data_IF_008691824461
#
_entry.id   IF_008691824461
#
_cell.length_a   1.000
_cell.length_b   1.000
_cell.length_c   1.000
_cell.angle_alpha   90.00
_cell.angle_beta   90.00
_cell.angle_gamma   90.00
#
_symmetry.space_group_name_H-M   'P 1'
#
loop_
_entity.id
_entity.type
_entity.pdbx_description
1 polymer ?
#
# COMPACT_ATOMS: atom_id res chain seq x y z
N UNK A 1 26.50 21.25 -28.88
CA UNK A 1 25.41 21.76 -29.35
C UNK A 1 24.40 21.26 -30.13
N UNK A 2 24.62 20.00 -29.82
CA UNK A 2 22.98 18.57 -30.46
C UNK A 2 22.30 18.44 -29.79
N UNK A 3 22.91 18.37 -28.30
CA UNK A 3 21.67 17.97 -27.01
C UNK A 3 20.52 18.27 -26.76
N UNK A 4 20.34 19.89 -27.29
CA UNK A 4 18.79 20.61 -26.65
C UNK A 4 18.07 20.74 -27.94
N UNK A 5 17.99 19.97 -28.61
CA UNK A 5 16.61 19.79 -29.33
C UNK A 5 15.91 19.09 -28.91
N UNK A 6 16.40 17.62 -27.84
CA UNK A 6 15.55 16.62 -27.61
C UNK A 6 14.45 17.12 -26.33
N UNK A 7 14.62 18.26 -25.54
CA UNK A 7 13.75 18.34 -24.72
C UNK A 7 13.29 19.44 -24.78
N UNK A 8 13.06 20.27 -26.04
CA UNK A 8 11.83 20.76 -26.34
C UNK A 8 10.53 20.77 -26.84
N UNK A 9 10.06 19.74 -26.73
CA UNK A 9 8.85 19.03 -27.04
C UNK A 9 8.05 19.23 -25.76
N UNK A 10 6.87 19.83 -25.76
CA UNK A 10 5.81 19.93 -24.47
C UNK A 10 5.67 18.34 -23.90
N UNK A 11 5.65 18.78 -22.84
CA UNK A 11 5.61 17.39 -21.73
C UNK A 11 3.74 16.66 -21.93
N UNK A 12 2.91 16.90 -22.37
CA UNK A 12 2.24 16.64 -22.83
C UNK A 12 0.69 17.99 -23.34
N UNK A 13 -0.45 17.22 -24.18
CA UNK A 13 -2.07 18.60 -23.96
C UNK A 13 -2.16 19.16 -23.28
N UNK A 14 -1.96 18.81 -22.05
CA UNK A 14 -2.22 19.93 -20.37
C UNK A 14 -1.03 20.70 -20.08
N UNK A 15 0.04 20.20 -20.35
CA UNK A 15 1.22 21.00 -19.60
C UNK A 15 2.29 21.28 -20.98
N UNK A 16 2.16 22.67 -20.99
CA UNK A 16 3.09 23.29 -22.33
C UNK A 16 4.61 23.12 -21.85
N UNK A 17 4.92 22.90 -20.44
CA UNK A 17 6.35 22.93 -20.25
C UNK A 17 7.28 22.00 -20.64
N UNK A 18 8.13 22.25 -21.41
CA UNK A 18 9.11 21.43 -22.00
C UNK A 18 10.12 21.17 -20.92
N UNK A 19 10.85 20.01 -21.48
CA UNK A 19 11.61 19.13 -20.05
C UNK A 19 13.11 20.26 -20.26
N UNK A 20 13.20 20.95 -21.12
CA UNK A 20 14.25 22.24 -20.93
C UNK A 20 13.59 23.26 -19.45
N UNK A 21 12.72 23.81 -19.95
CA UNK A 21 11.98 24.54 -18.83
C UNK A 21 11.65 23.94 -17.46
N UNK A 22 11.85 23.12 -17.66
CA UNK A 22 11.15 21.94 -16.35
C UNK A 22 12.99 22.22 -15.74
N UNK A 23 13.74 21.47 -16.11
CA UNK A 23 15.47 21.66 -15.99
C UNK A 23 16.18 23.10 -15.61
N UNK A 24 15.34 23.73 -16.28
CA UNK A 24 15.70 25.03 -15.58
C UNK A 24 15.57 25.92 -14.54
N UNK A 25 14.32 25.25 -14.53
CA UNK A 25 13.67 25.77 -12.69
C UNK A 25 13.67 24.88 -11.76
N UNK A 26 14.28 23.20 -11.86
CA UNK A 26 14.69 22.57 -11.25
C UNK A 26 16.21 23.16 -10.44
N UNK A 27 16.90 22.99 -11.84
CA UNK A 27 17.84 23.97 -11.18
C UNK A 27 18.17 25.10 -10.19
N UNK A 28 17.45 26.32 -10.91
CA UNK A 28 17.23 27.61 -10.05
C UNK A 28 16.72 27.00 -8.43
N UNK A 29 15.52 25.80 -8.01
CA UNK A 29 14.93 25.71 -6.93
C UNK A 29 16.32 25.04 -6.64
N UNK A 30 17.17 24.07 -6.59
CA UNK A 30 17.79 23.53 -6.41
C UNK A 30 19.28 24.33 -5.86
N UNK A 31 19.76 25.46 -6.58
CA UNK A 31 20.58 26.83 -6.59
C UNK A 31 20.01 27.39 -5.36
N UNK A 32 18.89 27.77 -5.32
CA UNK A 32 17.91 28.34 -4.01
C UNK A 32 18.24 27.83 -3.01
N UNK A 33 17.87 26.53 -2.70
CA UNK A 33 17.92 25.72 -1.56
C UNK A 33 19.25 25.96 -0.97
N UNK A 34 20.53 25.73 -2.05
CA UNK A 34 21.86 25.94 -1.51
C UNK A 34 22.37 27.30 -0.93
N UNK A 35 21.83 28.10 -1.60
CA UNK A 35 22.14 29.61 -1.19
C UNK A 35 21.21 30.00 0.05
N UNK A 36 20.39 29.50 0.74
CA UNK A 36 18.92 29.49 1.81
C UNK A 36 18.58 30.74 1.60
N UNK A 37 18.37 31.20 0.15
CA UNK A 37 17.09 31.92 -0.17
C UNK A 37 16.02 31.46 -0.42
N UNK A 38 15.81 30.03 -0.13
CA UNK A 38 14.79 28.71 -0.66
C UNK A 38 14.39 28.00 0.68
N UNK A 39 13.65 27.97 1.19
CA UNK A 39 13.09 27.20 2.17
C UNK A 39 12.54 25.89 1.80
N UNK A 40 13.07 24.49 1.92
CA UNK A 40 12.39 23.34 1.83
C UNK A 40 11.46 22.88 3.15
N UNK A 41 10.33 22.40 2.44
CA UNK A 41 9.16 21.69 3.78
C UNK A 41 9.24 20.82 3.52
N UNK A 42 9.31 19.08 4.35
CA UNK A 42 8.93 18.09 4.22
C UNK A 42 7.44 17.79 3.93
N UNK A 43 7.15 16.47 3.44
CA UNK A 43 5.91 16.25 2.79
C UNK A 43 5.79 15.03 3.06
N UNK A 44 5.01 14.42 3.60
CA UNK A 44 4.94 12.49 3.52
C UNK A 44 4.57 12.42 2.04
N UNK A 45 4.84 11.61 1.25
CA UNK A 45 4.30 10.87 0.10
C UNK A 45 5.05 9.38 -0.29
N UNK A 46 3.86 9.19 -1.16
CA UNK A 46 4.13 7.56 -1.71
C UNK A 46 5.64 6.96 -2.14
N UNK A 47 5.98 8.17 -2.24
CA UNK A 47 7.68 7.76 -3.25
C UNK A 47 8.74 7.70 -1.79
N UNK A 48 8.37 7.60 -0.71
CA UNK A 48 9.13 7.83 0.70
C UNK A 48 10.12 6.94 1.40
N UNK A 49 9.14 5.53 0.53
CA UNK A 49 9.50 4.54 1.59
C UNK A 49 10.84 4.12 0.57
N UNK A 50 11.22 4.60 -0.26
CA UNK A 50 12.43 3.81 -1.30
C UNK A 50 12.96 5.66 -0.99
N UNK A 51 13.12 6.41 -0.04
CA UNK A 51 13.94 7.67 -0.17
C UNK A 51 15.18 7.79 0.83
N UNK A 52 16.08 7.86 0.57
CA UNK A 52 17.27 8.03 1.38
C UNK A 52 17.08 9.09 2.75
N UNK A 53 16.58 10.10 2.57
CA UNK A 53 15.94 11.06 3.65
C UNK A 53 14.76 11.02 4.35
N UNK A 54 14.07 9.56 3.98
CA UNK A 54 12.92 9.11 5.09
C UNK A 54 12.92 9.59 5.85
N UNK A 55 14.20 8.71 7.26
CA UNK A 55 13.96 9.15 8.82
C UNK A 55 13.79 10.88 8.91
N UNK A 56 14.70 12.00 8.38
CA UNK A 56 14.87 12.79 8.41
C UNK A 56 13.61 13.96 8.04
N UNK A 57 13.30 13.63 6.47
CA UNK A 57 11.78 13.94 6.28
C UNK A 57 10.68 13.67 7.31
N UNK A 58 10.82 12.38 7.77
CA UNK A 58 9.65 12.14 8.67
C UNK A 58 9.61 12.79 10.13
N UNK A 59 10.81 13.01 10.47
CA UNK A 59 10.81 13.72 12.07
C UNK A 59 10.18 14.74 12.05
N UNK A 60 11.15 15.82 10.45
CA UNK A 60 10.57 16.84 10.02
C UNK A 60 8.71 17.05 9.78
N UNK A 61 8.31 16.14 9.48
CA UNK A 61 6.71 15.72 9.07
C UNK A 61 6.13 16.24 10.30
N UNK A 62 6.47 15.01 11.60
CA UNK A 62 6.39 15.32 12.88
C UNK A 62 6.29 16.28 13.95
N UNK A 63 7.38 17.18 13.60
CA UNK A 63 7.58 17.91 14.44
C UNK A 63 6.95 19.32 13.88
N UNK A 64 6.68 19.28 12.39
CA UNK A 64 5.97 20.38 12.12
C UNK A 64 4.26 20.24 12.12
N UNK A 65 3.64 19.17 12.60
CA UNK A 65 2.34 18.72 12.74
C UNK A 65 2.03 18.89 11.41
N UNK A 66 2.87 18.27 10.35
CA UNK A 66 2.51 18.37 9.08
C UNK A 66 1.14 17.89 8.65
N UNK A 67 -0.21 18.61 7.54
CA UNK A 67 -0.82 17.78 7.33
C UNK A 67 -0.66 16.29 6.71
N UNK A 68 0.28 16.00 5.92
CA UNK A 68 0.21 14.71 4.88
C UNK A 68 0.65 13.49 5.83
N UNK A 69 0.56 14.07 7.27
CA UNK A 69 0.26 13.21 8.41
C UNK A 69 -1.51 12.35 8.42
N UNK A 70 -2.07 12.93 7.55
CA UNK A 70 -3.65 12.74 7.67
C UNK A 70 -3.51 11.99 5.86
N UNK A 71 -3.99 10.40 6.60
CA UNK A 71 -4.11 9.31 6.02
C UNK A 71 -4.78 10.03 4.27
N UNK A 72 -4.19 9.79 3.24
CA UNK A 72 -4.85 10.42 2.16
C UNK A 72 -5.15 11.66 1.27
N UNK A 73 -4.61 12.39 2.51
CA UNK A 73 -4.66 13.47 1.95
C UNK A 73 -3.63 13.85 1.08
N UNK A 74 -2.16 13.46 1.33
CA UNK A 74 -0.98 13.98 0.22
C UNK A 74 -0.64 15.71 0.10
N UNK A 75 0.42 15.68 -0.22
CA UNK A 75 1.42 17.05 -0.59
C UNK A 75 0.51 18.00 -1.45
N UNK A 76 -0.38 17.44 -2.56
CA UNK A 76 -0.85 18.49 -3.36
C UNK A 76 -1.90 19.27 -2.65
N UNK A 77 -3.12 18.29 -1.98
CA UNK A 77 -4.12 18.88 -0.71
C UNK A 77 -2.95 19.74 0.15
N UNK A 78 -2.06 18.92 1.17
CA UNK A 78 -1.50 19.89 1.79
C UNK A 78 -1.23 21.30 1.28
N UNK A 79 -0.18 21.23 0.01
CA UNK A 79 -0.21 22.59 -0.53
C UNK A 79 -1.51 23.54 -0.47
N UNK A 80 -2.32 22.84 -1.20
CA UNK A 80 -3.95 24.20 -1.27
C UNK A 80 -3.91 24.49 0.16
N UNK A 81 -4.26 23.84 1.32
CA UNK A 81 -4.92 23.81 2.62
C UNK A 81 -3.58 24.88 3.62
N UNK A 82 -2.27 24.37 2.93
CA UNK A 82 -1.57 24.74 4.53
C UNK A 82 -1.63 26.04 4.88
N UNK A 83 -1.67 27.47 4.29
CA UNK A 83 -1.76 29.00 4.31
C UNK A 83 -2.80 29.11 5.06
N UNK A 84 -3.88 28.22 5.15
CA UNK A 84 -5.35 28.29 6.09
C UNK A 84 -4.95 27.74 7.14
N UNK A 85 -5.07 26.62 7.10
CA UNK A 85 -4.61 25.41 7.76
C UNK A 85 -3.23 24.73 8.45
N UNK A 86 -2.34 25.52 8.88
CA UNK A 86 -0.91 24.73 8.87
C UNK A 86 -0.08 23.59 8.85
N UNK A 87 -1.23 23.09 10.24
CA UNK A 87 -0.93 21.95 10.89
C UNK A 87 -2.68 20.81 10.80
N UNK A 88 -2.10 19.29 11.36
CA UNK A 88 -3.43 18.77 11.79
C UNK A 88 -3.67 19.17 13.11
N UNK A 89 -3.22 19.79 14.04
CA UNK A 89 -4.04 20.38 15.11
C UNK A 89 -4.99 21.55 14.57
N UNK A 90 -4.62 22.06 13.57
CA UNK A 90 -5.27 23.50 13.57
C UNK A 90 -6.66 22.86 12.48
N UNK A 91 -6.90 21.80 11.67
CA UNK A 91 -7.43 20.95 11.40
C UNK A 91 -8.84 20.61 12.16
N UNK A 92 -8.55 20.06 13.20
CA UNK A 92 -8.96 19.52 14.14
C UNK A 92 -9.66 20.54 14.75
N UNK A 93 -9.43 21.41 15.07
CA UNK A 93 -9.99 22.68 15.79
C UNK A 93 -10.63 23.59 15.12
N UNK A 94 -10.43 23.19 13.98
CA UNK A 94 -10.84 24.67 13.29
C UNK A 94 -12.83 24.28 12.36
N UNK A 95 -13.49 25.08 12.61
CA UNK A 95 -14.69 24.47 11.78
C UNK A 95 -14.42 24.46 10.47
N UNK A 96 -14.97 23.56 9.83
CA UNK A 96 -14.39 23.01 8.39
C UNK A 96 -15.62 23.46 7.67
N UNK A 97 -16.70 24.40 8.04
CA UNK A 97 -18.18 24.44 7.52
C UNK A 97 -17.95 26.46 6.97
N UNK A 98 -16.79 26.97 7.73
CA UNK A 98 -16.20 28.12 7.52
C UNK A 98 -15.60 28.20 5.72
N UNK A 99 -15.27 27.11 5.52
CA UNK A 99 -14.59 27.09 4.35
C UNK A 99 -15.27 26.74 3.23
N UNK A 100 -16.11 26.25 3.18
CA UNK A 100 -17.43 26.03 2.38
C UNK A 100 -18.23 26.99 2.14
N UNK A 101 -18.41 26.91 0.98
CA UNK A 101 -19.26 27.92 -0.29
C UNK A 101 -19.95 26.93 -0.89
N UNK A 102 -21.16 26.40 -0.67
CA UNK A 102 -22.25 25.52 -1.53
C UNK A 102 -21.51 24.68 -1.67
N UNK A 103 -21.17 24.21 -3.02
CA UNK A 103 -20.61 22.79 -3.36
C UNK A 103 -19.21 22.97 -3.80
N UNK A 104 -18.59 24.11 -3.56
CA UNK A 104 -17.40 23.82 -3.04
C UNK A 104 -16.47 24.33 -1.75
N UNK A 105 -15.04 24.09 -1.96
CA UNK A 105 -14.35 24.61 -0.53
C UNK A 105 -13.40 25.45 -1.42
N UNK A 106 -12.74 26.51 -0.04
CA UNK A 106 -12.01 27.74 -0.83
C UNK A 106 -10.77 26.98 -1.38
N UNK A 107 -10.52 25.53 -0.93
CA UNK A 107 -9.27 24.58 -1.64
C UNK A 107 -9.33 24.08 -2.54
N UNK A 108 -8.39 24.31 -3.51
CA UNK A 108 -8.50 23.66 -4.92
C UNK A 108 -8.26 22.18 -4.77
N UNK A 109 -9.24 21.16 -5.87
CA UNK A 109 -9.18 19.89 -5.59
C UNK A 109 -9.52 19.44 -3.96
N UNK A 110 -10.26 20.17 -3.37
CA UNK A 110 -10.74 19.37 -2.47
C UNK A 110 -12.21 19.99 -2.06
N UNK A 111 -12.96 18.79 -2.28
CA UNK A 111 -14.74 19.15 -2.07
C UNK A 111 -14.98 18.97 -0.50
N UNK A 112 -16.70 19.81 -0.31
CA UNK A 112 -16.51 19.70 1.43
C UNK A 112 -16.67 18.44 1.82
N UNK A 113 -17.06 16.82 1.53
CA UNK A 113 -17.16 16.23 2.36
C UNK A 113 -15.34 15.57 2.56
N UNK A 114 -15.17 15.48 1.10
CA UNK A 114 -13.12 15.16 1.62
C UNK A 114 -12.41 16.65 2.43
N UNK A 115 -13.01 17.50 2.77
CA UNK A 115 -12.50 18.53 4.06
C UNK A 115 -12.57 17.91 5.11
N UNK A 116 -14.56 17.52 5.46
CA UNK A 116 -14.43 16.89 6.70
C UNK A 116 -14.20 15.73 6.63
N UNK A 117 -14.07 14.95 6.07
CA UNK A 117 -13.34 13.74 6.11
C UNK A 117 -11.89 13.79 7.08
N UNK A 118 -11.19 14.68 6.31
CA UNK A 118 -9.97 15.30 6.83
C UNK A 118 -9.84 15.18 8.24
N UNK A 119 -10.29 16.50 8.02
CA UNK A 119 -11.07 16.96 9.39
C UNK A 119 -11.44 15.88 10.57
N UNK A 120 -12.26 14.97 10.10
CA UNK A 120 -12.84 14.02 11.20
C UNK A 120 -10.99 13.17 11.52
N UNK A 121 -10.53 12.79 10.52
CA UNK A 121 -9.15 12.40 10.77
C UNK A 121 -8.11 13.02 11.76
N UNK A 122 -8.24 13.87 11.27
CA UNK A 122 -7.06 15.15 12.05
C UNK A 122 -7.46 14.94 13.46
N UNK A 123 -9.04 15.15 13.81
CA UNK A 123 -9.58 14.65 15.11
C UNK A 123 -9.11 13.28 16.06
N UNK A 124 -8.94 12.24 15.53
CA UNK A 124 -8.83 11.23 15.53
C UNK A 124 -7.13 11.01 15.60
N UNK A 125 -6.41 11.56 15.06
CA UNK A 125 -5.24 11.89 15.12
C UNK A 125 -4.61 12.55 16.22
N UNK A 126 -5.41 13.61 16.72
CA UNK A 126 -5.16 14.32 17.60
C UNK A 126 -5.96 14.12 19.28
N UNK A 127 -7.10 12.63 19.38
CA UNK A 127 -7.53 12.41 20.28
C UNK A 127 -6.81 11.19 20.85
N UNK A 128 -6.07 11.58 22.28
CA UNK A 128 -5.09 10.35 22.64
C UNK A 128 -6.15 9.04 23.12
N UNK A 129 -5.26 8.09 23.10
CA UNK A 129 -5.47 6.89 22.78
C UNK A 129 -7.09 6.85 21.86
N UNK A 130 -7.29 7.19 20.90
CA UNK A 130 -8.20 6.94 20.00
C UNK A 130 -8.17 5.34 19.43
N UNK A 131 -9.56 5.14 19.55
CA UNK A 131 -9.79 3.37 18.79
C UNK A 131 -10.22 3.57 17.89
N UNK A 132 -9.26 2.46 16.79
CA UNK A 132 -9.97 2.05 15.18
C UNK A 132 -11.84 2.18 15.63
N UNK A 133 -12.77 2.91 14.50
CA UNK A 133 -13.98 2.56 14.51
C UNK A 133 -14.28 2.34 12.99
N UNK A 134 -15.61 1.60 12.65
CA UNK A 134 -16.10 1.36 11.98
C UNK A 134 -17.26 2.64 11.38
N UNK A 135 -16.88 3.17 10.00
CA UNK A 135 -17.79 4.46 9.61
C UNK A 135 -19.06 3.81 8.91
N UNK A 136 -19.49 2.92 9.21
CA UNK A 136 -20.88 2.46 8.34
C UNK A 136 -20.32 0.61 8.99
N UNK A 137 -21.59 -0.24 8.88
CA UNK A 137 -21.76 -1.71 9.51
C UNK A 137 -21.05 -2.22 8.13
N UNK A 138 -20.43 -3.39 8.35
CA UNK A 138 -19.32 -4.47 7.44
C UNK A 138 -20.41 -5.45 7.33
N UNK A 139 -20.55 -6.00 6.33
CA UNK A 139 -21.03 -7.07 6.04
C UNK A 139 -19.66 -8.52 5.59
N UNK A 140 -18.97 -9.04 6.71
CA UNK A 140 -17.90 -9.86 6.12
C UNK A 140 -18.56 -11.26 5.60
N UNK A 141 -17.96 -12.24 4.68
CA UNK A 141 -18.30 -13.28 4.73
C UNK A 141 -17.47 -13.98 6.00
N UNK A 142 -18.38 -14.85 6.76
CA UNK A 142 -17.96 -16.14 7.62
C UNK A 142 -17.58 -17.05 6.62
N UNK A 143 -16.49 -17.98 6.82
CA UNK A 143 -16.68 -19.49 6.20
C UNK A 143 -15.87 -20.22 7.47
N UNK A 144 -15.95 -21.56 7.34
CA UNK A 144 -15.01 -22.82 7.66
C UNK A 144 -13.63 -22.32 7.36
N UNK A 145 -13.31 -22.34 6.28
CA UNK A 145 -12.00 -22.32 6.10
C UNK A 145 -11.63 -20.91 5.25
N UNK A 146 -10.52 -20.39 5.67
CA UNK A 146 -9.89 -18.94 5.22
C UNK A 146 -8.68 -18.92 4.47
N UNK A 147 -8.36 -18.25 3.51
CA UNK A 147 -7.25 -18.07 3.31
C UNK A 147 -6.20 -16.71 2.48
N UNK A 148 -5.77 -16.36 3.85
CA UNK A 148 -4.78 -15.33 3.43
C UNK A 148 -3.88 -15.18 2.78
N UNK A 149 -4.15 -14.63 1.91
CA UNK A 149 -3.10 -14.67 0.59
C UNK A 149 -1.99 -13.72 -0.01
N UNK A 150 -1.24 -13.75 0.37
CA UNK A 150 -0.26 -12.67 -0.38
C UNK A 150 0.91 -13.23 -1.50
N UNK A 151 1.48 -12.27 -2.34
CA UNK A 151 2.86 -12.88 -3.26
C UNK A 151 3.64 -11.64 -3.20
N UNK A 152 4.86 -12.00 -3.40
CA UNK A 152 5.78 -11.34 -3.46
C UNK A 152 6.72 -11.67 -5.23
N UNK A 153 6.57 -10.03 -5.99
CA UNK A 153 7.32 -9.90 -7.34
C UNK A 153 7.99 -8.90 -7.55
N UNK A 154 9.28 -9.28 -8.53
CA UNK A 154 9.84 -8.21 -9.07
C UNK A 154 9.59 -7.88 -10.39
N UNK A 155 9.36 -6.29 -10.41
CA UNK A 155 9.29 -5.37 -11.22
C UNK A 155 10.29 -5.82 -12.40
N UNK A 156 11.55 -5.72 -12.03
CA UNK A 156 12.77 -5.46 -12.96
C UNK A 156 12.79 -6.81 -13.58
N UNK A 157 12.51 -8.18 -13.16
CA UNK A 157 12.56 -9.13 -13.76
C UNK A 157 11.05 -10.06 -14.09
N UNK A 158 10.05 -9.41 -13.90
CA UNK A 158 8.74 -8.98 -14.44
C UNK A 158 8.24 -10.45 -14.36
N UNK A 159 8.38 -10.93 -12.78
CA UNK A 159 8.55 -13.08 -12.18
C UNK A 159 7.37 -12.40 -10.83
N UNK A 160 6.81 -13.16 -10.72
CA UNK A 160 6.41 -13.37 -9.27
C UNK A 160 6.96 -14.59 -8.73
N UNK A 161 7.75 -14.55 -7.67
CA UNK A 161 8.67 -15.11 -7.21
C UNK A 161 8.39 -16.24 -5.83
N UNK A 162 7.17 -15.59 -5.30
CA UNK A 162 6.60 -16.29 -3.74
C UNK A 162 5.20 -15.86 -4.36
N UNK A 163 4.01 -17.43 -4.02
CA UNK A 163 2.69 -17.37 -3.34
C UNK A 163 2.63 -18.13 -2.16
N UNK A 164 2.06 -17.00 -1.29
CA UNK A 164 2.23 -17.71 0.60
C UNK A 164 0.80 -17.14 0.56
N UNK A 165 0.42 -18.27 1.19
CA UNK A 165 -1.22 -18.49 1.93
C UNK A 165 -0.65 -19.24 3.36
N UNK A 166 -1.55 -18.15 4.26
CA UNK A 166 -2.27 -18.77 5.70
C UNK A 166 -3.21 -19.43 5.37
N UNK A 167 -3.24 -20.35 6.09
CA UNK A 167 -4.77 -21.25 6.36
C UNK A 167 -5.04 -21.19 7.33
N UNK A 168 -6.30 -20.36 7.64
CA UNK A 168 -7.37 -20.67 9.41
C UNK A 168 -8.11 -21.41 9.09
N UNK A 169 -8.01 -22.49 9.37
CA UNK A 169 -9.27 -23.42 9.44
C UNK A 169 -9.71 -24.08 10.99
N UNK A 170 -10.49 -23.57 11.79
CA UNK A 170 -10.92 -24.06 12.76
C UNK A 170 -10.70 -25.83 13.10
N UNK A 171 -10.39 -26.54 12.28
CA UNK A 171 -9.87 -28.03 12.77
C UNK A 171 -8.73 -28.31 12.89
N UNK A 172 -7.85 -26.90 12.51
CA UNK A 172 -5.96 -27.06 13.17
C UNK A 172 -6.09 -26.04 14.12
N UNK A 173 -5.25 -26.19 15.32
CA UNK A 173 -4.76 -26.03 16.51
C UNK A 173 -4.16 -24.89 16.17
N UNK A 174 -3.62 -23.88 14.89
CA UNK A 174 -2.85 -23.11 14.55
C UNK A 174 -3.35 -22.22 13.34
N UNK A 175 -3.08 -21.28 12.25
CA UNK A 175 -2.59 -21.38 11.27
C UNK A 175 -1.88 -21.55 10.54
N UNK A 176 -1.86 -22.30 9.38
CA UNK A 176 -0.68 -23.06 8.92
C UNK A 176 -0.15 -22.29 7.41
N UNK A 177 1.16 -22.14 7.21
CA UNK A 177 1.43 -21.53 6.22
C UNK A 177 1.83 -22.52 5.04
N UNK A 178 1.53 -22.16 3.66
CA UNK A 178 1.80 -23.00 2.62
C UNK A 178 2.55 -21.69 1.36
N UNK A 179 3.64 -22.42 1.04
CA UNK A 179 4.02 -21.44 0.00
C UNK A 179 4.26 -22.27 -1.02
N UNK A 180 4.30 -21.51 -2.30
CA UNK A 180 5.25 -21.72 -3.60
C UNK A 180 6.12 -21.02 -4.31
N UNK A 181 6.99 -21.52 -3.93
CA UNK A 181 8.34 -20.75 -4.98
C UNK A 181 8.84 -20.93 -6.02
N UNK A 182 9.24 -19.76 -6.60
CA UNK A 182 10.18 -19.88 -8.04
C UNK A 182 11.36 -19.51 -7.68
N UNK A 183 12.08 -20.81 -7.31
CA UNK A 183 13.65 -20.89 -6.48
C UNK A 183 14.74 -20.64 -7.85
N UNK A 184 14.30 -20.59 -9.02
CA UNK A 184 15.07 -20.16 -10.03
C UNK A 184 14.36 -18.88 -10.75
N UNK A 185 14.88 -17.62 -11.96
CA UNK A 185 14.36 -17.01 -11.74
C UNK A 185 13.77 -16.93 -13.69
N UNK A 186 13.49 -18.51 -14.10
CA UNK A 186 13.11 -18.39 -15.26
C UNK A 186 11.73 -18.84 -15.18
N UNK A 187 11.24 -18.70 -16.25
CA UNK A 187 9.92 -19.24 -16.37
C UNK A 187 9.37 -20.17 -16.67
N UNK A 188 10.16 -21.58 -15.92
CA UNK A 188 9.69 -22.63 -15.92
C UNK A 188 9.30 -22.82 -14.65
N UNK A 189 10.44 -22.05 -13.28
CA UNK A 189 10.06 -22.09 -12.03
C UNK A 189 8.86 -21.58 -11.35
N UNK A 190 8.77 -20.29 -12.35
CA UNK A 190 7.23 -18.76 -12.63
C UNK A 190 6.37 -19.90 -12.18
N UNK A 191 6.13 -20.33 -13.40
CA UNK A 191 4.66 -21.54 -14.09
C UNK A 191 4.37 -22.61 -13.00
N UNK A 192 5.77 -23.34 -12.69
CA UNK A 192 5.40 -24.25 -11.65
C UNK A 192 5.05 -24.03 -10.82
N UNK A 193 5.52 -22.73 -9.75
CA UNK A 193 5.05 -22.37 -8.36
C UNK A 193 3.56 -21.70 -8.64
N UNK A 194 2.99 -21.25 -10.03
CA UNK A 194 1.99 -20.69 -10.44
C UNK A 194 1.04 -21.49 -10.05
N UNK A 195 1.74 -22.63 -11.13
CA UNK A 195 0.70 -24.17 -10.88
C UNK A 195 0.00 -25.11 -9.89
N UNK A 196 1.51 -24.83 -8.98
CA UNK A 196 1.10 -25.36 -7.61
C UNK A 196 -0.07 -24.55 -6.67
N UNK A 197 0.30 -23.02 -6.91
CA UNK A 197 -0.50 -22.12 -6.14
C UNK A 197 -2.43 -22.44 -6.98
N UNK A 198 -2.21 -22.68 -7.97
CA UNK A 198 -3.69 -22.73 -8.50
C UNK A 198 -4.26 -24.03 -8.49
N UNK A 199 -3.28 -24.90 -8.25
CA UNK A 199 -3.74 -26.39 -8.10
C UNK A 199 -4.08 -26.46 -6.60
N UNK A 200 -3.63 -25.59 -5.43
CA UNK A 200 -3.79 -25.30 -4.03
C UNK A 200 -5.53 -25.00 -3.73
N UNK A 201 -5.58 -23.47 -4.78
CA UNK A 201 -7.06 -22.95 -4.99
C UNK A 201 -7.95 -23.96 -5.58
N UNK A 202 -7.82 -24.39 -6.72
CA UNK A 202 -9.06 -25.81 -6.84
C UNK A 202 -9.52 -26.62 -5.80
N UNK A 203 -8.20 -27.13 -5.13
CA UNK A 203 -8.53 -27.62 -3.90
C UNK A 203 -9.38 -27.40 -2.89
N UNK A 204 -9.09 -26.10 -2.40
CA UNK A 204 -10.20 -25.18 -1.67
C UNK A 204 -10.54 -23.84 -2.23
N UNK A 205 -11.73 -24.60 -2.60
CA UNK A 205 -13.03 -24.45 -3.74
C UNK A 205 -13.73 -23.54 -3.04
N UNK A 206 -13.89 -24.25 -1.62
CA UNK A 206 -14.99 -23.81 -0.91
C UNK A 206 -14.52 -22.61 0.02
N UNK A 207 -13.42 -22.13 0.21
CA UNK A 207 -12.21 -21.22 1.00
C UNK A 207 -12.59 -20.27 0.76
N UNK A 208 -13.05 -19.02 1.68
CA UNK A 208 -12.58 -17.65 1.90
C UNK A 208 -11.14 -17.01 1.39
N UNK A 209 -10.99 -16.10 0.49
CA UNK A 209 -9.74 -15.71 0.54
C UNK A 209 -9.60 -13.81 0.85
N UNK A 210 -8.75 -13.75 1.62
CA UNK A 210 -8.72 -12.35 1.33
C UNK A 210 -7.11 -12.42 1.21
N UNK A 211 -6.93 -10.79 0.39
CA UNK A 211 -6.31 -10.34 -0.14
C UNK A 211 -6.10 -8.42 0.34
N UNK A 212 -4.66 -7.83 0.29
CA UNK A 212 -4.63 -6.42 0.67
C UNK A 212 -4.17 -5.69 -0.33
N UNK A 213 -4.84 -6.20 -1.24
CA UNK A 213 -4.98 -4.81 -2.32
C UNK A 213 -5.69 -5.51 -3.57
N UNK A 214 -6.02 -5.16 -5.43
CA UNK A 214 -5.87 -5.62 -6.58
C UNK A 214 -4.67 -6.16 -7.05
N UNK A 215 -3.37 -6.03 -5.97
CA UNK A 215 -2.00 -6.22 -6.57
C UNK A 215 -2.33 -8.08 -7.20
N UNK A 216 -2.57 -9.06 -6.38
CA UNK A 216 -2.89 -10.33 -6.96
C UNK A 216 -3.78 -11.01 -7.76
N UNK A 217 -4.37 -10.38 -7.63
CA UNK A 217 -5.55 -10.25 -9.38
C UNK A 217 -4.86 -9.48 -10.23
N UNK A 218 -4.33 -8.44 -10.05
CA UNK A 218 -3.07 -7.69 -11.42
C UNK A 218 -2.17 -8.53 -11.71
N UNK A 219 -2.02 -9.23 -11.14
CA UNK A 219 -0.29 -10.63 -11.04
C UNK A 219 -0.83 -11.91 -11.70
N UNK A 220 -1.72 -12.18 -11.09
CA UNK A 220 -2.44 -13.27 -11.74
C UNK A 220 -3.06 -13.29 -12.82
N UNK A 221 -3.66 -11.99 -13.35
CA UNK A 221 -4.22 -12.02 -15.15
C UNK A 221 -3.22 -12.11 -15.52
N UNK A 222 -1.70 -11.45 -15.05
CA UNK A 222 -0.29 -11.68 -16.25
C UNK A 222 -0.03 -12.81 -15.93
N UNK A 223 0.40 -13.57 -15.02
CA UNK A 223 0.86 -14.93 -15.03
C UNK A 223 -0.11 -15.83 -15.69
N UNK A 224 -1.32 -15.88 -15.69
CA UNK A 224 -2.71 -16.51 -16.81
C UNK A 224 -2.47 -16.03 -18.24
N UNK A 225 -1.85 -15.05 -18.78
CA UNK A 225 -1.48 -14.53 -20.14
C UNK A 225 -0.10 -15.15 -20.34
N UNK A 226 0.71 -15.31 -19.43
CA UNK A 226 2.05 -16.07 -20.07
C UNK A 226 1.87 -17.15 -19.74
N UNK A 227 1.06 -17.80 -19.03
CA UNK A 227 0.79 -19.21 -18.91
C UNK A 227 -0.70 -19.98 -19.21
N UNK A 228 -1.22 -19.81 -19.45
CA UNK A 228 -2.15 -20.23 -20.62
C UNK A 228 -3.01 -21.36 -20.35
N UNK A 229 -1.80 -22.57 -20.22
CA UNK A 229 -2.24 -23.85 -19.87
C UNK A 229 -2.54 -24.20 -18.51
N UNK A 230 -1.64 -23.29 -17.43
CA UNK A 230 -1.98 -23.75 -16.28
C UNK A 230 -3.70 -23.77 -15.33
N UNK A 231 -4.08 -22.35 -16.51
CA UNK A 231 -5.64 -22.18 -15.59
C UNK A 231 -6.09 -20.87 -17.06
N UNK A 232 -7.38 -21.17 -16.87
CA UNK A 232 -8.19 -20.20 -17.43
C UNK A 232 -8.62 -19.13 -17.11
N UNK A 233 -8.33 -17.97 -18.19
CA UNK A 233 -9.05 -16.99 -17.03
C UNK A 233 -9.70 -17.08 -16.44
N UNK A 234 -10.98 -17.04 -17.14
CA UNK A 234 -12.25 -17.51 -15.86
C UNK A 234 -11.74 -18.16 -15.04
N UNK A 235 -11.14 -19.15 -14.81
CA UNK A 235 -10.69 -19.40 -13.70
C UNK A 235 -10.03 -18.49 -12.21
N UNK A 236 -9.23 -17.95 -13.06
CA UNK A 236 -8.45 -16.56 -12.40
C UNK A 236 -9.96 -15.70 -12.18
N UNK A 237 -10.64 -15.16 -12.67
CA UNK A 237 -11.65 -14.43 -12.48
C UNK A 237 -12.45 -14.92 -11.42
N UNK A 238 -12.64 -16.48 -11.37
CA UNK A 238 -13.75 -16.53 -10.19
C UNK A 238 -12.84 -16.94 -9.20
N UNK A 239 -11.94 -16.79 -8.82
CA UNK A 239 -10.87 -16.93 -7.66
C UNK A 239 -10.82 -15.81 -7.08
N UNK A 240 -10.56 -14.76 -8.13
CA UNK A 240 -10.92 -13.01 -7.12
C UNK A 240 -11.53 -12.30 -7.26
N UNK A 241 -13.16 -13.25 -7.29
CA UNK A 241 -14.86 -12.85 -7.73
C UNK A 241 -15.18 -12.70 -6.49
N UNK A 242 -15.76 -11.14 -6.19
CA UNK A 242 -16.19 -10.66 -4.42
C UNK A 242 -17.05 -11.51 -3.40
N UNK A 243 -17.61 -13.11 -4.11
CA UNK A 243 -18.54 -13.82 -3.72
C UNK A 243 -17.29 -14.82 -2.67
N UNK A 244 -16.24 -15.15 -3.75
CA UNK A 244 -14.91 -16.17 -3.26
C UNK A 244 -13.76 -15.31 -2.59
N UNK A 245 -13.65 -13.57 -3.13
CA UNK A 245 -12.11 -13.08 -2.44
C UNK A 245 -12.73 -11.67 -1.91
N UNK A 246 -12.38 -11.88 -0.83
CA UNK A 246 -12.25 -10.18 0.08
C UNK A 246 -10.59 -9.40 -0.53
N UNK A 247 -11.02 -8.08 -0.80
CA UNK A 247 -10.14 -7.20 -0.70
C UNK A 247 -10.19 -6.41 0.58
N UNK A 248 -9.01 -6.68 1.51
CA UNK A 248 -9.57 -6.18 2.94
C UNK A 248 -9.23 -4.86 2.74
N UNK A 249 -8.08 -4.23 1.88
CA UNK A 249 -7.87 -2.76 1.72
C UNK A 249 -9.03 -1.58 0.91
N UNK A 250 -10.21 -2.39 -0.01
CA UNK A 250 -11.19 -1.61 0.30
C UNK A 250 -12.60 -1.99 0.93
N UNK A 251 -12.13 -2.44 1.97
CA UNK A 251 -13.02 -2.34 2.86
C UNK A 251 -12.44 -1.59 4.11
N UNK A 252 -11.34 -1.29 4.36
CA UNK A 252 -11.01 -0.32 5.53
C UNK A 252 -11.00 0.82 4.80
N UNK A 253 -10.66 1.48 3.27
CA UNK A 253 -10.53 2.63 2.79
C UNK A 253 -12.62 2.84 2.42
N UNK A 254 -13.00 2.09 2.37
CA UNK A 254 -14.37 2.29 2.68
C UNK A 254 -15.15 2.59 3.82
N UNK A 255 -14.88 1.61 4.66
CA UNK A 255 -15.71 1.60 5.97
C UNK A 255 -14.97 1.82 7.07
N UNK A 256 -13.54 1.80 7.54
CA UNK A 256 -13.11 1.99 8.45
C UNK A 256 -11.98 2.85 8.82
N UNK A 257 -11.65 3.97 9.90
CA UNK A 257 -10.94 4.77 10.37
C UNK A 257 -9.99 4.33 11.15
N UNK A 258 -8.91 4.63 11.09
CA UNK A 258 -7.59 4.58 12.85
C UNK A 258 -6.62 5.71 12.40
N UNK A 259 -6.38 6.10 14.04
CA UNK A 259 -5.22 6.97 14.16
C UNK A 259 -4.23 7.04 13.63
N UNK A 260 -3.84 6.50 12.47
CA UNK A 260 -3.07 6.42 11.73
C UNK A 260 -2.80 6.78 10.53
N UNK A 261 -1.17 7.24 10.08
CA UNK A 261 -0.83 8.13 8.81
C UNK A 261 -0.77 7.44 7.57
N UNK A 262 -1.80 6.29 7.05
CA UNK A 262 -1.84 5.62 5.96
C UNK A 262 -2.32 4.60 6.67
N UNK A 263 -2.83 3.71 5.53
CA UNK A 263 -4.11 2.81 5.21
C UNK A 263 -3.33 1.02 5.03
N UNK A 264 -2.24 1.84 5.17
CA UNK A 264 -1.08 -0.16 4.97
C UNK A 264 -1.78 -1.10 5.69
N UNK A 265 -1.23 -2.38 4.98
CA UNK A 265 -1.88 -3.21 5.76
C UNK A 265 -0.40 -3.75 7.05
N UNK A 266 0.83 -2.89 7.09
CA UNK A 266 1.78 -2.86 7.75
C UNK A 266 1.72 -1.58 8.80
N UNK A 267 1.25 -0.60 8.68
CA UNK A 267 0.92 0.70 9.54
C UNK A 267 -0.10 0.04 10.25
N UNK A 268 -1.68 -0.78 9.89
CA UNK A 268 -2.52 -0.81 10.56
C UNK A 268 -2.21 -2.41 11.87
N UNK A 269 -1.56 -3.30 10.89
CA UNK A 269 -1.27 -4.60 11.96
C UNK A 269 -0.49 -4.19 13.18
N UNK A 270 0.69 -3.50 12.98
CA UNK A 270 1.56 -2.54 13.79
C UNK A 270 0.78 -1.70 14.82
N UNK A 271 -0.13 -1.25 14.72
CA UNK A 271 -1.35 -0.49 15.54
C UNK A 271 -1.79 -1.38 16.43
N UNK A 272 -2.47 -2.48 15.18
CA UNK A 272 -2.91 -3.12 16.45
C UNK A 272 -1.91 -4.49 17.41
N UNK A 273 -0.26 -4.22 17.30
CA UNK A 273 -0.24 -4.71 18.16
C UNK A 273 1.06 -5.96 17.53
N UNK A 274 0.61 -6.02 16.38
CA UNK A 274 1.41 -7.12 15.33
C UNK A 274 2.72 -6.91 15.19
N UNK A 275 3.72 -7.97 15.43
CA UNK A 275 5.04 -7.20 15.20
C UNK A 275 5.63 -8.99 14.00
N UNK A 276 6.41 -7.90 13.28
CA UNK A 276 6.96 -8.92 11.99
C UNK A 276 8.36 -9.39 12.66
N UNK A 277 8.86 -10.80 12.38
CA UNK A 277 9.85 -11.67 12.50
C UNK A 277 11.02 -10.31 11.83
N UNK A 278 11.02 -10.15 11.04
CA UNK A 278 11.95 -9.49 10.06
C UNK A 278 12.09 -7.66 11.11
N UNK A 279 13.36 -7.75 11.00
CA UNK A 279 13.71 -6.33 11.59
C UNK A 279 13.66 -5.27 10.50
N UNK A 280 14.01 -4.83 9.44
CA UNK A 280 13.01 -4.11 8.28
C UNK A 280 12.70 -5.21 7.54
N UNK A 281 11.11 -5.36 7.44
CA UNK A 281 10.37 -6.07 6.72
C UNK A 281 10.56 -4.89 5.74
N UNK A 282 10.13 -5.36 3.82
CA UNK A 282 9.74 -4.29 3.18
C UNK A 282 9.77 -5.39 1.61
N UNK A 283 8.78 -4.96 0.65
CA UNK A 283 9.08 -5.50 -0.60
C UNK A 283 9.84 -5.25 -0.95
N UNK A 284 10.78 -3.88 -1.05
CA UNK A 284 12.20 -3.78 -1.60
C UNK A 284 12.96 -4.60 -1.24
N UNK A 285 13.11 -4.77 0.03
CA UNK A 285 14.56 -5.77 0.71
C UNK A 285 14.25 -7.16 0.21
N UNK A 286 12.52 -7.47 0.39
CA UNK A 286 12.09 -9.02 -0.15
C UNK A 286 12.83 -9.19 -1.66
N UNK A 287 12.91 -8.43 -2.56
CA UNK A 287 13.31 -8.28 -3.76
C UNK A 287 14.74 -8.54 -4.00
N UNK A 288 15.77 -7.70 -2.97
CA UNK A 288 16.81 -7.75 -2.65
C UNK A 288 17.32 -9.17 -2.06
N UNK A 289 16.29 -10.05 -1.54
CA UNK A 289 17.08 -11.08 -0.75
C UNK A 289 16.19 -11.84 -2.04
N UNK A 290 15.65 -12.12 -2.32
CA UNK A 290 15.67 -12.94 -3.79
C UNK A 290 16.55 -12.52 -4.94
N UNK A 291 17.17 -11.34 -4.94
CA UNK A 291 18.06 -11.57 -6.20
C UNK A 291 19.93 -11.83 -5.50
N UNK A 292 19.50 -11.81 -4.11
CA UNK A 292 21.10 -12.43 -3.25
C UNK A 292 20.79 -14.39 -3.17
N UNK A 293 19.83 -14.80 -3.14
CA UNK A 293 19.13 -15.81 -2.79
C UNK A 293 19.35 -16.69 -4.72
N UNK A 294 19.05 -16.09 -5.24
CA UNK A 294 19.37 -16.40 -7.03
C UNK A 294 20.71 -16.63 -7.16
N UNK A 295 21.79 -15.72 -6.04
CA UNK A 295 23.48 -15.76 -6.65
C UNK A 295 24.16 -16.48 -5.53
N UNK A 296 23.58 -16.59 -4.79
CA UNK A 296 24.52 -17.54 -3.71
C UNK A 296 23.58 -18.90 -3.12
N UNK A 297 22.54 -19.07 -3.66
CA UNK A 297 22.04 -20.73 -3.02
C UNK A 297 21.82 -20.52 -1.52
N UNK A 298 21.57 -19.72 -1.07
CA UNK A 298 21.73 -19.91 0.46
C UNK A 298 20.30 -19.97 1.29
N UNK A 299 19.90 -20.95 1.76
CA UNK A 299 18.64 -21.26 2.12
C UNK A 299 17.72 -20.31 3.74
N UNK A 300 18.99 -20.07 4.13
CA UNK A 300 18.62 -18.91 5.13
C UNK A 300 17.91 -17.67 4.67
N UNK A 301 18.48 -17.21 3.18
CA UNK A 301 17.97 -15.84 2.64
C UNK A 301 16.41 -15.93 1.87
N UNK A 302 15.95 -17.52 1.79
CA UNK A 302 14.91 -17.85 1.03
C UNK A 302 13.98 -18.11 2.44
N UNK A 303 14.17 -18.73 3.50
CA UNK A 303 13.66 -18.93 4.63
C UNK A 303 12.99 -17.56 5.04
N UNK A 304 14.18 -16.50 5.27
CA UNK A 304 13.85 -15.07 5.29
C UNK A 304 12.71 -14.26 4.64
N UNK A 305 12.92 -14.71 3.68
CA UNK A 305 11.54 -14.32 2.19
C UNK A 305 10.05 -14.59 3.32
N UNK A 306 10.56 -16.20 3.33
CA UNK A 306 9.07 -17.06 3.43
C UNK A 306 8.76 -16.24 5.00
N UNK A 307 9.70 -16.21 5.61
CA UNK A 307 8.81 -15.46 7.29
C UNK A 307 8.66 -14.41 6.84
N UNK A 308 8.98 -13.36 6.14
CA UNK A 308 8.33 -12.02 6.23
C UNK A 308 7.23 -12.14 4.91
N UNK A 309 6.91 -12.94 4.02
CA UNK A 309 5.58 -13.36 3.63
C UNK A 309 4.62 -13.69 4.34
N UNK A 310 5.03 -14.42 5.01
CA UNK A 310 4.31 -15.19 5.85
C UNK A 310 3.48 -14.11 6.97
N UNK A 311 4.43 -13.25 7.52
CA UNK A 311 3.91 -12.50 8.71
C UNK A 311 2.78 -11.64 7.73
N UNK A 312 3.16 -11.15 6.41
CA UNK A 312 2.41 -10.26 5.85
C UNK A 312 1.01 -10.99 5.77
N UNK A 313 0.63 -12.28 5.42
CA UNK A 313 -0.60 -12.97 5.39
C UNK A 313 -0.78 -13.19 6.87
N UNK A 314 -0.62 -13.29 8.01
CA UNK A 314 -0.58 -13.19 9.26
C UNK A 314 -1.15 -12.19 9.92
N UNK A 315 -0.54 -10.46 9.00
CA UNK A 315 -0.86 -9.28 9.49
C UNK A 315 -2.30 -9.18 8.91
N UNK A 316 -2.79 -9.65 7.87
CA UNK A 316 -3.98 -10.09 7.30
C UNK A 316 -5.32 -10.54 8.44
N UNK A 317 -4.70 -11.33 9.05
CA UNK A 317 -5.62 -12.15 10.14
C UNK A 317 -5.87 -11.06 11.18
N UNK A 318 -4.69 -10.47 11.85
CA UNK A 318 -5.06 -9.49 12.74
C UNK A 318 -5.49 -8.47 12.49
N UNK A 319 -5.77 -7.70 11.24
CA UNK A 319 -6.51 -6.48 11.58
C UNK A 319 -8.08 -7.05 10.45
N UNK A 320 -8.39 -8.27 9.86
CA UNK A 320 -9.20 -8.93 9.55
C UNK A 320 -10.42 -9.29 10.72
N UNK A 321 -9.35 -9.87 11.96
CA UNK A 321 -10.16 -9.71 13.51
C UNK A 321 -10.48 -8.87 13.99
N UNK A 322 -9.67 -7.74 14.10
CA UNK A 322 -10.04 -6.25 14.86
C UNK A 322 -11.32 -5.83 13.75
N UNK A 323 -11.35 -5.98 12.62
CA UNK A 323 -12.48 -5.68 12.14
C UNK A 323 -13.77 -6.19 12.15
N UNK A 324 -13.88 -7.43 12.33
CA UNK A 324 -14.90 -8.26 13.08
C UNK A 324 -15.34 -8.15 14.53
N UNK A 325 -14.28 -7.90 15.42
CA UNK A 325 -14.28 -7.08 16.87
C UNK A 325 -15.08 -5.80 16.80
N UNK A 326 -14.37 -4.80 15.84
CA UNK A 326 -15.45 -3.55 16.05
C UNK A 326 -17.03 -3.32 15.27
N UNK A 327 -17.20 -4.77 14.38
CA UNK A 327 -18.48 -4.88 14.28
C UNK A 327 -19.57 -6.04 14.46
N UNK A 328 -19.23 -5.91 16.17
CA UNK A 328 -19.96 -6.84 16.93
C UNK A 328 -20.78 -5.75 17.81
#
# INVERSE_FOLDING_TARGET
RRGDLRLRPATGPKNKQTLWQFYKQALLDAQQILDGTRETRAASASICNNCHWYSTCREAVIAADDLTQIAELGRSRRDAMVDDIPSVQVLAETNADAFIVGKKTRFSGIGPDTLRKFQARAQLLKTPNAQPFLTQPIKLPVSERELHFDIEDDPMRDIVYLHGIVVRDPKLPEPNFISFVAESPTPEAEKSAFAQATAFFREAADAKVYVYSTHERTKYRKLQQRYPDVATADEIEALFDPARTVDLYAVVRSSVEFPTWNKSLKTLAKYLGFQWRDTNPSGAASIEWYHRFIETNDPAILDRILIYNEDDCRAMIVLLDAIREMNQ
#
